data_IF_137020595061
#
_entry.id   IF_137020595061
#
_cell.length_a   1.000
_cell.length_b   1.000
_cell.length_c   1.000
_cell.angle_alpha   90.00
_cell.angle_beta   90.00
_cell.angle_gamma   90.00
#
_symmetry.space_group_name_H-M   'P 1'
#
loop_
_entity.id
_entity.type
_entity.pdbx_description
1 polymer ?
#
# COMPACT_ATOMS: atom_id res chain seq x y z
N UNK A 1 -47.83 -12.20 13.23
CA UNK A 1 -46.71 -12.50 13.12
C UNK A 1 -45.64 -11.79 12.51
N UNK A 2 -45.19 -10.75 13.14
CA UNK A 2 -44.31 -9.28 12.69
C UNK A 2 -42.77 -9.88 12.28
N UNK A 3 -42.29 -10.29 10.70
CA UNK A 3 -41.16 -10.20 10.66
C UNK A 3 -40.46 -8.40 10.73
N UNK A 4 -39.59 -8.09 11.55
CA UNK A 4 -38.71 -7.07 11.60
C UNK A 4 -37.41 -7.36 11.20
N UNK A 5 -37.38 -6.44 9.84
CA UNK A 5 -36.33 -6.53 8.93
C UNK A 5 -35.45 -5.68 9.11
N UNK A 6 -34.33 -6.03 10.05
CA UNK A 6 -33.12 -5.24 10.52
C UNK A 6 -32.56 -4.49 9.27
N UNK A 7 -32.68 -3.35 9.08
CA UNK A 7 -31.86 -2.29 7.87
C UNK A 7 -30.75 -2.31 8.55
N UNK A 8 -29.65 -2.88 7.81
CA UNK A 8 -28.30 -2.62 7.97
C UNK A 8 -28.04 -0.81 7.88
N UNK A 9 -27.63 -0.18 8.34
CA UNK A 9 -27.39 1.15 7.54
C UNK A 9 -25.68 0.90 7.64
N UNK A 10 -26.21 1.03 5.75
CA UNK A 10 -24.75 1.37 4.90
C UNK A 10 -24.58 3.26 5.35
N UNK A 11 -23.18 3.04 6.21
CA UNK A 11 -22.59 4.42 6.05
C UNK A 11 -22.30 5.02 4.77
N UNK A 12 -23.55 5.54 4.43
CA UNK A 12 -22.92 6.50 2.85
C UNK A 12 -21.93 7.40 3.43
N UNK A 13 -20.76 7.07 2.54
CA UNK A 13 -19.58 8.51 2.79
C UNK A 13 -20.30 9.45 1.68
N UNK A 14 -20.58 10.64 2.17
CA UNK A 14 -20.78 11.79 1.63
C UNK A 14 -20.23 12.12 0.82
N UNK A 15 -20.30 12.54 -0.25
CA UNK A 15 -19.59 13.64 -1.44
C UNK A 15 -18.80 12.53 -2.23
N UNK A 16 -18.89 12.85 -3.60
CA UNK A 16 -18.45 12.81 -4.71
C UNK A 16 -16.62 12.79 -5.24
N UNK A 17 -16.30 13.18 -3.80
CA UNK A 17 -14.73 13.41 -3.80
C UNK A 17 -13.54 12.13 -3.22
N UNK A 18 -12.71 11.78 -4.14
CA UNK A 18 -12.42 10.37 -3.64
C UNK A 18 -11.77 11.22 -1.96
N UNK A 19 -11.00 10.16 -1.47
CA UNK A 19 -10.38 10.06 0.29
C UNK A 19 -8.98 11.05 -0.39
N UNK A 20 -8.52 11.83 1.01
CA UNK A 20 -7.22 12.40 1.06
C UNK A 20 -6.56 11.35 1.95
N UNK A 21 -5.34 10.90 1.53
CA UNK A 21 -4.66 10.32 2.14
C UNK A 21 -3.14 10.65 2.65
N UNK A 22 -3.24 9.87 4.19
CA UNK A 22 -1.22 10.31 4.59
C UNK A 22 -1.12 8.42 4.51
N UNK A 23 0.32 8.22 4.03
CA UNK A 23 0.73 7.38 4.14
C UNK A 23 2.46 7.27 5.87
N UNK A 24 2.15 6.40 6.53
CA UNK A 24 3.23 6.48 7.78
C UNK A 24 4.02 5.27 7.41
N UNK A 25 4.09 4.58 6.06
CA UNK A 25 4.86 3.14 5.79
C UNK A 25 5.00 3.02 4.60
N UNK A 26 6.66 2.94 3.88
CA UNK A 26 7.45 2.81 2.53
C UNK A 26 6.24 1.68 1.73
N UNK A 27 6.16 0.73 2.25
CA UNK A 27 5.38 0.07 0.82
C UNK A 27 3.83 0.57 0.77
N UNK A 28 2.94 1.56 1.60
CA UNK A 28 1.82 2.16 1.28
C UNK A 28 2.26 2.87 0.35
N UNK A 29 3.36 4.08 1.01
CA UNK A 29 3.87 5.13 -0.44
C UNK A 29 3.88 4.77 -1.58
N UNK A 30 4.39 3.35 -1.82
CA UNK A 30 4.59 2.55 -3.31
C UNK A 30 3.69 2.53 -3.69
N UNK A 31 2.44 2.27 -3.39
CA UNK A 31 1.21 1.85 -3.53
C UNK A 31 0.32 3.19 -3.91
N UNK A 32 0.65 3.81 -2.86
CA UNK A 32 -0.56 5.31 -3.33
C UNK A 32 0.31 6.14 -4.79
N UNK A 33 1.75 5.91 -5.09
CA UNK A 33 2.33 6.86 -6.06
C UNK A 33 1.85 6.16 -7.18
N UNK A 34 1.86 4.40 -7.25
CA UNK A 34 1.26 3.83 -8.40
C UNK A 34 -0.52 3.64 -8.56
N UNK A 35 -0.86 4.02 -7.58
CA UNK A 35 -2.76 3.97 -7.88
C UNK A 35 -3.29 5.04 -7.34
N UNK A 36 -2.85 6.27 -6.81
CA UNK A 36 -3.57 7.17 -6.39
C UNK A 36 -3.78 8.30 -7.39
N UNK A 37 -4.81 9.34 -7.25
CA UNK A 37 -4.62 10.51 -8.33
C UNK A 37 -3.95 11.45 -7.39
N UNK A 38 -3.18 12.39 -7.59
CA UNK A 38 -2.07 12.98 -6.89
C UNK A 38 -3.00 13.99 -5.81
N UNK A 39 -3.86 14.67 -6.36
CA UNK A 39 -4.62 14.94 -5.37
C UNK A 39 -5.53 14.13 -4.15
N UNK A 40 -5.29 13.15 -3.77
CA UNK A 40 -5.64 12.45 -2.85
C UNK A 40 -4.38 11.96 -2.03
N UNK A 41 -3.30 11.85 -2.84
CA UNK A 41 -1.93 12.33 -1.81
C UNK A 41 -1.42 12.96 -0.90
N UNK A 42 -2.10 13.34 0.34
CA UNK A 42 -1.42 14.44 1.16
C UNK A 42 -0.18 14.47 1.97
N UNK A 43 0.65 13.21 2.65
CA UNK A 43 1.64 13.16 2.85
C UNK A 43 1.93 11.87 2.42
N UNK A 44 3.24 11.63 2.25
CA UNK A 44 4.12 10.18 2.49
C UNK A 44 5.29 10.15 3.18
N UNK A 45 5.39 9.26 3.81
CA UNK A 45 7.21 9.04 4.39
C UNK A 45 8.06 9.07 3.94
N UNK A 46 8.84 10.10 4.27
CA UNK A 46 10.48 10.65 3.82
C UNK A 46 11.27 9.95 3.28
N UNK A 47 10.88 8.41 3.62
CA UNK A 47 11.71 7.30 3.09
C UNK A 47 10.79 7.04 1.55
N UNK A 48 9.86 7.68 1.02
CA UNK A 48 9.43 7.76 -0.25
C UNK A 48 10.32 8.75 -0.76
N UNK A 49 10.80 9.44 -0.92
CA UNK A 49 12.08 10.87 -1.40
C UNK A 49 13.60 10.34 -1.37
N UNK A 50 13.57 9.20 -0.56
CA UNK A 50 15.15 8.92 -0.52
C UNK A 50 15.60 7.83 -1.95
N UNK A 51 15.98 8.29 -2.78
CA UNK A 51 16.70 6.81 -4.44
C UNK A 51 16.87 6.06 -3.35
N UNK A 52 18.07 5.91 -2.43
CA UNK A 52 18.07 4.48 -1.95
C UNK A 52 17.17 3.69 -1.15
N UNK A 53 15.80 4.28 -0.73
CA UNK A 53 14.91 3.83 -0.45
C UNK A 53 14.28 3.42 -1.18
N UNK A 54 13.44 4.42 -2.73
CA UNK A 54 12.62 4.35 -3.05
C UNK A 54 12.63 3.84 -4.27
N UNK A 55 12.00 3.01 -5.40
CA UNK A 55 12.76 3.20 -6.71
C UNK A 55 11.78 4.13 -7.33
N UNK A 56 10.63 5.01 -6.51
CA UNK A 56 9.95 6.03 -6.85
C UNK A 56 10.26 7.40 -6.57
N UNK A 57 11.25 7.52 -5.81
CA UNK A 57 11.33 8.78 -5.20
C UNK A 57 11.26 10.27 -5.99
N UNK A 58 11.72 9.96 -7.42
CA UNK A 58 11.13 11.26 -8.38
C UNK A 58 10.09 11.61 -7.99
N UNK A 59 9.08 10.72 -8.40
CA UNK A 59 7.94 10.96 -8.12
C UNK A 59 7.03 11.55 -7.01
N UNK A 60 7.94 11.18 -5.84
CA UNK A 60 7.35 11.39 -4.88
C UNK A 60 7.49 13.04 -3.97
N UNK A 61 8.68 13.51 -4.83
CA UNK A 61 9.72 14.77 -4.56
C UNK A 61 8.51 15.81 -4.41
N UNK A 62 7.49 15.76 -5.19
CA UNK A 62 6.16 16.85 -5.29
C UNK A 62 5.33 17.03 -4.08
N UNK A 63 5.59 15.29 -3.73
CA UNK A 63 4.44 15.54 -2.39
C UNK A 63 4.91 16.03 -1.46
N UNK A 64 4.34 16.72 -0.12
CA UNK A 64 4.47 16.68 1.13
C UNK A 64 4.88 15.35 1.81
N UNK A 65 5.54 14.98 2.99
CA UNK A 65 6.51 14.34 3.90
C UNK A 65 6.29 14.55 5.16
N UNK A 66 6.31 13.10 6.11
CA UNK A 66 6.00 12.98 7.67
C UNK A 66 6.96 11.72 7.91
N UNK A 67 7.52 11.78 9.04
CA UNK A 67 8.55 11.24 9.83
C UNK A 67 7.67 9.81 10.94
N UNK A 68 6.52 9.79 10.51
CA UNK A 68 5.51 8.82 10.80
C UNK A 68 4.60 9.45 12.39
N UNK A 69 4.82 10.95 12.86
CA UNK A 69 4.71 11.23 14.26
C UNK A 69 3.12 11.80 13.69
N UNK A 70 2.02 11.66 15.01
CA UNK A 70 0.82 11.80 14.87
C UNK A 70 0.80 13.79 14.66
N UNK A 71 2.23 14.49 15.30
CA UNK A 71 1.75 15.96 15.10
C UNK A 71 2.29 16.16 13.62
N UNK A 72 2.80 15.56 13.06
CA UNK A 72 3.00 15.63 11.28
C UNK A 72 2.01 15.38 10.65
N UNK A 73 1.11 14.73 11.16
CA UNK A 73 -0.33 13.94 10.11
C UNK A 73 -1.28 15.01 10.29
N UNK A 74 -1.49 15.05 11.91
CA UNK A 74 -2.96 15.70 12.36
C UNK A 74 -3.33 17.39 11.36
N UNK A 75 -2.68 18.06 11.35
CA UNK A 75 -2.44 19.42 10.30
C UNK A 75 -3.11 19.02 8.86
N UNK A 76 -2.81 17.85 8.79
CA UNK A 76 -3.27 17.81 7.18
C UNK A 76 -4.50 17.49 6.74
N UNK A 77 -5.25 16.78 8.47
CA UNK A 77 -7.24 16.72 8.29
C UNK A 77 -7.09 15.88 7.11
N UNK A 78 -6.36 14.29 7.26
CA UNK A 78 -6.57 13.52 6.13
C UNK A 78 -7.91 12.77 5.97
N UNK A 79 -8.79 11.82 5.09
CA UNK A 79 -10.13 11.24 5.40
C UNK A 79 -9.55 9.42 6.03
N UNK A 80 -8.49 9.10 5.46
CA UNK A 80 -7.67 7.93 5.81
C UNK A 80 -6.06 8.25 5.68
N UNK A 81 -5.55 7.45 7.37
CA UNK A 81 -3.95 7.41 7.40
C UNK A 81 -4.04 5.44 6.49
N UNK A 82 -3.05 5.54 6.47
CA UNK A 82 -1.96 3.97 5.87
C UNK A 82 -1.38 3.95 6.36
N UNK A 83 -1.00 2.91 7.85
CA UNK A 83 -0.25 2.40 8.39
C UNK A 83 0.37 0.70 7.90
N UNK A 84 1.80 0.56 8.16
CA UNK A 84 1.94 -0.73 8.26
C UNK A 84 2.00 -1.48 9.73
N UNK A 85 1.86 -2.92 10.02
CA UNK A 85 1.39 -3.58 10.99
C UNK A 85 2.36 -3.38 12.29
N UNK A 86 3.85 -2.91 11.78
CA UNK A 86 4.74 -2.51 12.50
C UNK A 86 5.18 -0.85 12.84
N UNK A 87 4.48 -0.16 12.10
CA UNK A 87 3.91 1.17 12.64
C UNK A 87 3.98 1.27 13.78
N UNK A 88 4.72 2.58 14.37
CA UNK A 88 4.44 2.93 16.14
C UNK A 88 3.43 2.72 16.74
N UNK A 89 3.03 1.87 17.90
CA UNK A 89 1.56 1.71 17.78
C UNK A 89 1.01 2.65 18.66
N UNK A 90 1.60 3.95 19.08
CA UNK A 90 1.50 5.13 20.07
C UNK A 90 0.47 5.95 19.18
N UNK A 91 1.85 5.94 17.66
CA UNK A 91 1.14 7.23 16.54
C UNK A 91 -0.58 6.20 16.00
N UNK A 92 -0.50 5.23 15.90
CA UNK A 92 -1.61 4.62 15.58
C UNK A 92 -2.83 4.97 16.43
N UNK A 93 -2.53 4.76 17.60
CA UNK A 93 -3.73 4.96 19.01
C UNK A 93 -3.69 6.44 19.16
N UNK A 94 -2.85 7.13 19.00
CA UNK A 94 -2.93 8.11 19.05
C UNK A 94 -4.09 8.98 17.98
N UNK A 95 -3.69 8.66 16.53
CA UNK A 95 -4.42 9.00 15.50
C UNK A 95 -5.96 8.39 15.83
N UNK A 96 -6.43 7.28 16.05
CA UNK A 96 -7.63 6.64 16.45
C UNK A 96 -8.39 7.63 17.50
N UNK A 97 -7.44 8.00 18.51
CA UNK A 97 -8.34 8.93 19.34
C UNK A 97 -9.15 10.27 18.88
N UNK A 98 -7.69 10.17 17.88
CA UNK A 98 -8.42 11.99 17.17
C UNK A 98 -9.72 11.96 16.31
N UNK A 99 -10.09 10.75 16.18
CA UNK A 99 -11.40 10.22 15.07
C UNK A 99 -10.74 9.84 13.71
N UNK A 100 -9.48 9.77 13.55
CA UNK A 100 -9.04 9.63 12.30
C UNK A 100 -8.83 7.82 11.62
N UNK A 101 -9.70 7.90 10.61
CA UNK A 101 -9.37 6.40 10.35
C UNK A 101 -8.09 6.18 9.84
N UNK A 102 -7.51 4.88 10.49
CA UNK A 102 -6.69 4.26 10.47
C UNK A 102 -6.59 3.06 9.93
N UNK A 103 -6.56 2.73 8.65
CA UNK A 103 -5.95 1.32 7.88
C UNK A 103 -4.49 0.87 7.96
N UNK A 104 -4.45 -0.62 8.99
CA UNK A 104 -3.17 -1.18 8.65
C UNK A 104 -2.83 -1.96 7.67
N UNK A 105 -1.57 -2.07 6.84
CA UNK A 105 -1.32 -3.02 6.00
C UNK A 105 -0.37 -4.05 6.61
N UNK A 106 -0.05 -5.68 6.24
CA UNK A 106 0.41 -6.49 6.94
C UNK A 106 1.58 -6.15 5.66
N UNK A 107 2.87 -7.02 6.17
CA UNK A 107 3.93 -7.15 5.52
C UNK A 107 3.37 -8.68 4.06
N UNK A 108 3.90 -8.18 2.86
CA UNK A 108 3.64 -9.15 1.98
C UNK A 108 4.59 -9.66 1.91
N UNK A 109 4.53 -11.21 2.21
CA UNK A 109 4.94 -12.28 2.45
C UNK A 109 5.16 -13.53 1.17
N UNK A 110 3.81 -13.02 0.42
CA UNK A 110 3.45 -14.02 -0.68
C UNK A 110 3.40 -13.54 -2.72
N UNK A 111 3.84 -14.40 -3.16
CA UNK A 111 3.10 -13.56 -4.42
C UNK A 111 1.61 -13.34 -4.67
N UNK A 112 0.64 -13.68 -3.90
CA UNK A 112 -0.72 -13.71 -3.84
C UNK A 112 -0.77 -12.55 -2.93
N UNK A 113 0.17 -12.16 -2.02
CA UNK A 113 0.22 -10.80 -1.16
C UNK A 113 0.39 -9.86 -1.87
N UNK A 114 1.43 -10.25 -2.92
CA UNK A 114 1.68 -8.69 -3.82
C UNK A 114 0.63 -8.47 -4.79
N UNK A 115 -0.31 -9.84 -5.21
CA UNK A 115 -1.56 -9.20 -5.76
C UNK A 115 -2.73 -8.91 -5.05
N UNK A 116 -2.50 -9.28 -3.74
CA UNK A 116 -3.92 -8.75 -3.46
C UNK A 116 -3.85 -7.51 -2.70
N UNK A 117 -2.67 -7.02 -2.09
CA UNK A 117 -2.03 -5.85 -1.16
C UNK A 117 -2.61 -4.34 -2.33
N UNK A 118 -2.46 -4.20 -3.35
CA UNK A 118 -2.60 -3.30 -4.65
C UNK A 118 -4.60 -3.00 -4.38
N UNK A 119 -5.37 -4.45 -4.90
CA UNK A 119 -6.69 -4.46 -5.04
C UNK A 119 -7.09 -3.62 -3.40
N UNK A 120 -6.72 -4.06 -2.31
CA UNK A 120 -7.82 -3.60 -1.18
C UNK A 120 -7.28 -2.42 -0.64
N UNK A 121 -5.96 -1.94 -1.71
CA UNK A 121 -5.34 -0.41 -1.34
C UNK A 121 -6.67 0.19 -2.27
N UNK A 122 -6.79 -0.04 -3.86
CA UNK A 122 -7.73 0.36 -4.64
C UNK A 122 -8.95 0.46 -3.95
N UNK A 123 -9.41 -0.51 -3.31
CA UNK A 123 -10.65 -0.37 -2.98
C UNK A 123 -11.07 0.80 -1.74
N UNK A 124 -9.45 0.84 -0.70
CA UNK A 124 -9.90 1.93 -0.31
C UNK A 124 -10.01 3.27 -0.54
N UNK A 125 -9.36 3.89 -1.59
CA UNK A 125 -8.93 4.90 -2.01
C UNK A 125 -9.64 5.23 -3.31
N UNK A 126 -10.81 4.15 -3.71
CA UNK A 126 -11.42 4.22 -4.53
C UNK A 126 -10.96 4.39 -6.39
N UNK A 127 -9.93 3.46 -6.33
CA UNK A 127 -8.81 3.27 -7.40
C UNK A 127 -8.99 1.61 -7.89
N UNK A 128 -10.12 0.92 -7.71
CA UNK A 128 -10.43 -0.25 -8.04
C UNK A 128 -9.95 -0.54 -9.43
N UNK A 129 -9.96 0.08 -10.23
CA UNK A 129 -10.03 -0.40 -12.06
C UNK A 129 -8.49 -0.14 -11.90
N UNK A 130 -7.39 0.83 -11.70
CA UNK A 130 -6.50 1.13 -11.53
C UNK A 130 -5.76 -0.43 -11.03
N UNK A 131 -5.98 -0.44 -10.02
CA UNK A 131 -5.80 -2.00 -8.95
C UNK A 131 -5.38 -2.99 -9.80
N UNK A 132 -6.86 -3.44 -10.47
CA UNK A 132 -7.00 -4.53 -10.92
C UNK A 132 -6.29 -3.93 -12.13
N UNK A 133 -5.95 -3.13 -13.14
CA UNK A 133 -5.03 -2.94 -14.53
C UNK A 133 -3.29 -3.39 -13.44
N UNK A 134 -3.03 -3.23 -12.55
CA UNK A 134 -1.65 -2.81 -11.93
C UNK A 134 -1.31 -4.57 -11.64
N UNK A 135 -2.58 -5.20 -11.11
CA UNK A 135 -2.16 -6.65 -10.70
C UNK A 135 -2.28 -7.61 -12.14
N UNK A 136 -3.53 -7.15 -13.07
CA UNK A 136 -2.94 -7.80 -14.66
C UNK A 136 -1.81 -7.71 -14.56
N UNK A 137 -1.25 -6.76 -15.56
CA UNK A 137 0.07 -6.49 -15.49
C UNK A 137 1.07 -7.04 -14.66
N UNK A 138 1.01 -7.35 -13.40
CA UNK A 138 2.08 -8.15 -12.27
C UNK A 138 1.91 -9.80 -13.19
N UNK A 139 0.84 -10.43 -13.03
CA UNK A 139 0.52 -11.58 -13.45
C UNK A 139 1.01 -12.54 -15.01
N UNK A 140 0.88 -10.73 -15.51
CA UNK A 140 1.60 -10.89 -17.03
C UNK A 140 2.88 -11.04 -17.06
N UNK A 141 3.53 -9.88 -16.01
CA UNK A 141 4.64 -10.35 -16.19
C UNK A 141 5.39 -11.50 -15.59
N UNK A 142 5.01 -12.46 -14.23
CA UNK A 142 5.41 -13.35 -13.61
C UNK A 142 5.19 -14.57 -14.79
N UNK A 143 4.59 -14.80 -15.85
CA UNK A 143 3.96 -15.63 -16.93
C UNK A 143 4.98 -15.72 -17.83
N UNK A 144 5.39 -14.51 -18.47
CA UNK A 144 6.88 -14.44 -19.19
C UNK A 144 7.58 -14.67 -18.32
N UNK A 145 7.96 -14.28 -17.08
CA UNK A 145 9.68 -14.74 -16.73
C UNK A 145 9.20 -16.24 -16.47
N UNK A 146 8.25 -16.64 -15.93
CA UNK A 146 8.22 -18.37 -15.45
C UNK A 146 8.55 -19.04 -16.85
N UNK A 147 7.95 -18.65 -18.24
CA UNK A 147 8.16 -19.31 -19.52
C UNK A 147 9.83 -19.17 -19.76
N UNK A 148 10.68 -17.95 -19.93
CA UNK A 148 11.85 -17.55 -19.85
C UNK A 148 12.45 -18.82 -19.21
N UNK A 149 12.13 -19.06 -17.53
CA UNK A 149 13.16 -19.81 -17.23
C UNK A 149 12.68 -21.62 -17.30
N UNK A 150 11.36 -22.12 -18.00
CA UNK A 150 11.18 -23.16 -18.24
C UNK A 150 11.85 -23.58 -19.32
N UNK A 151 11.95 -22.27 -20.66
CA UNK A 151 13.09 -22.92 -21.62
C UNK A 151 14.45 -22.64 -21.12
N UNK A 152 14.99 -22.07 -20.40
CA UNK A 152 16.29 -22.24 -19.70
C UNK A 152 16.99 -23.56 -19.05
N UNK A 153 15.58 -24.37 -18.55
CA UNK A 153 15.88 -25.26 -17.57
C UNK A 153 16.51 -26.58 -18.50
N UNK A 154 16.18 -26.24 -19.46
CA UNK A 154 16.53 -27.35 -20.63
C UNK A 154 18.24 -27.64 -20.99
N UNK A 155 19.20 -26.55 -20.19
CA UNK A 155 20.41 -26.90 -20.27
C UNK A 155 20.85 -26.99 -18.48
N UNK A 156 21.35 -27.87 -18.26
CA UNK A 156 21.18 -28.79 -16.81
C UNK A 156 23.10 -28.32 -16.82
N UNK A 157 22.98 -27.28 -16.69
CA UNK A 157 24.73 -26.42 -15.95
C UNK A 157 24.30 -27.00 -14.62
N UNK A 158 25.67 -26.58 -13.81
CA UNK A 158 25.67 -26.90 -12.70
C UNK A 158 25.00 -25.97 -11.59
N UNK A 159 24.49 -27.09 -10.54
CA UNK A 159 23.54 -26.71 -9.79
C UNK A 159 24.00 -25.26 -8.99
N UNK A 160 23.56 -23.93 -9.27
CA UNK A 160 23.54 -23.08 -8.59
C UNK A 160 22.96 -23.29 -6.99
N UNK A 161 24.13 -22.76 -6.07
CA UNK A 161 23.84 -22.77 -4.87
C UNK A 161 23.90 -21.79 -3.93
N UNK A 162 22.72 -21.49 -3.73
CA UNK A 162 22.71 -19.94 -3.11
C UNK A 162 22.87 -19.74 -1.57
N UNK A 163 23.39 -18.77 -0.58
CA UNK A 163 23.26 -18.73 0.15
C UNK A 163 22.55 -17.22 0.90
N UNK A 164 21.74 -17.46 1.09
CA UNK A 164 20.93 -16.58 2.44
C UNK A 164 21.69 -15.68 3.29
N UNK A 165 22.27 -14.59 3.33
CA UNK A 165 22.64 -13.84 4.38
C UNK A 165 22.02 -13.46 5.04
N UNK A 166 21.29 -13.83 6.48
CA UNK A 166 20.31 -12.77 6.88
C UNK A 166 20.92 -11.15 7.33
N UNK A 167 20.22 -10.18 8.09
CA UNK A 167 21.16 -9.10 8.78
C UNK A 167 21.27 -9.60 10.18
N UNK A 168 22.10 -10.01 10.60
CA UNK A 168 22.25 -10.74 12.08
C UNK A 168 22.97 -12.53 12.02
N UNK A 169 23.84 -12.89 10.97
CA UNK A 169 24.83 -13.69 11.11
C UNK A 169 25.31 -14.09 12.33
#
# INVERSE_FOLDING_TARGET
>A
MLTMVSAASAVSIAGDRLPRVVSLNLCTDLQLLLLADPEQIVSLTWLARDPRSSPLAGAAQRFAFNRGQAEDVLPFAPDVVLAGTYSTRFTVDLLRRQGVRVIEFAPVTSLDDVAQSPLRMGAIIGQEARAQRLVAEFHESLSQTAGVWANHSGDRGPRNRAVLLGAGG
#
